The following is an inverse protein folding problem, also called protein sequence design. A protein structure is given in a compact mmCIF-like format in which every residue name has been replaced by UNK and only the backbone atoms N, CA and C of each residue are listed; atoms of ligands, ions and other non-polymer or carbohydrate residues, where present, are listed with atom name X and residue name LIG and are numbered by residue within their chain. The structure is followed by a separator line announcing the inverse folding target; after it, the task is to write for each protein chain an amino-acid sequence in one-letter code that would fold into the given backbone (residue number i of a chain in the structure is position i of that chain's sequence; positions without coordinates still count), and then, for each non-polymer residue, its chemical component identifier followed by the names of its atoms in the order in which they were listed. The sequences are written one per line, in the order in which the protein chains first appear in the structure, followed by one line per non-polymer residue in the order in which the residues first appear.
data_IF_935338374788
#
_entry.id   IF_935338374788
#
_cell.length_a   1.000
_cell.length_b   1.000
_cell.length_c   1.000
_cell.angle_alpha   90.00
_cell.angle_beta   90.00
_cell.angle_gamma   90.00
#
_symmetry.space_group_name_H-M   'P 1'
#
loop_
_entity.id
_entity.type
_entity.pdbx_description
1 polymer ?
#
# COMPACT_ATOMS: atom_id res chain seq x y z
N UNK A 1 27.53 10.37 13.62
CA UNK A 1 26.41 10.34 13.66
C UNK A 1 25.82 9.14 13.58
N UNK A 2 25.12 8.32 14.19
CA UNK A 2 24.70 7.19 13.74
C UNK A 2 23.40 6.94 12.63
N UNK A 3 23.56 6.15 11.52
CA UNK A 3 22.17 5.58 10.74
C UNK A 3 21.62 4.60 10.82
N UNK A 4 20.77 4.63 10.96
CA UNK A 4 19.23 3.45 11.27
C UNK A 4 18.50 3.17 10.16
N UNK A 5 18.39 2.10 9.61
CA UNK A 5 17.72 1.59 8.54
C UNK A 5 16.46 1.74 9.06
N UNK A 6 15.27 1.56 9.01
CA UNK A 6 14.09 0.85 9.08
C UNK A 6 13.28 0.24 7.88
N UNK A 7 13.36 -1.07 8.11
CA UNK A 7 12.10 -1.26 6.87
C UNK A 7 10.64 -1.49 6.94
N UNK A 8 10.14 -0.89 6.26
CA UNK A 8 8.93 -0.75 6.31
C UNK A 8 8.01 -1.50 5.12
N UNK A 9 6.87 -2.39 5.10
CA UNK A 9 6.21 -2.57 3.81
C UNK A 9 4.89 -1.48 4.10
N UNK A 10 4.69 -1.37 2.56
CA UNK A 10 3.63 0.02 2.30
C UNK A 10 2.39 -0.30 2.66
N UNK A 11 1.69 -1.45 2.77
CA UNK A 11 0.37 -1.70 3.02
C UNK A 11 0.34 -2.39 4.36
N UNK A 12 1.26 -2.15 5.42
CA UNK A 12 1.07 -2.57 6.94
C UNK A 12 0.47 -1.70 7.48
N UNK A 13 -0.51 -2.45 8.10
CA UNK A 13 -1.55 -1.66 8.85
C UNK A 13 -0.65 -1.10 10.51
N UNK A 14 0.30 -1.87 10.85
CA UNK A 14 1.29 -1.32 11.97
C UNK A 14 2.11 -0.17 11.17
N UNK A 15 2.28 -0.10 10.42
CA UNK A 15 3.24 0.69 9.88
C UNK A 15 3.49 1.85 10.09
N UNK A 16 2.57 2.73 10.13
CA UNK A 16 2.35 4.12 11.44
C UNK A 16 2.88 4.19 12.72
N UNK A 17 2.10 2.63 13.18
CA UNK A 17 2.55 2.71 14.84
C UNK A 17 4.09 2.20 15.08
N UNK A 18 4.45 1.53 14.18
CA UNK A 18 5.83 1.30 14.12
C UNK A 18 7.04 2.11 13.42
N UNK A 19 6.73 3.06 12.74
CA UNK A 19 7.40 4.31 12.19
C UNK A 19 7.24 5.08 13.30
N UNK A 20 6.40 5.46 13.95
CA UNK A 20 6.03 6.54 14.75
C UNK A 20 6.86 6.04 16.29
N UNK A 21 7.18 4.85 16.29
CA UNK A 21 7.67 4.43 17.45
C UNK A 21 9.16 4.50 17.03
N UNK A 22 9.35 3.96 16.15
CA UNK A 22 11.07 4.20 15.73
C UNK A 22 11.30 5.45 15.86
N UNK A 23 10.71 6.35 15.05
CA UNK A 23 10.95 8.12 15.49
C UNK A 23 11.18 8.48 16.79
N UNK A 24 10.67 8.05 17.56
CA UNK A 24 10.48 8.39 19.09
C UNK A 24 11.37 8.14 19.67
N UNK A 25 11.86 6.69 19.42
CA UNK A 25 13.24 5.86 20.07
C UNK A 25 14.05 6.65 19.93
N UNK A 26 14.76 6.80 18.21
CA UNK A 26 15.85 6.90 18.05
C UNK A 26 16.03 8.69 17.77
N UNK A 27 15.36 9.47 18.26
CA UNK A 27 15.16 11.27 17.84
C UNK A 27 15.84 11.21 16.66
N UNK A 28 15.94 11.13 15.63
CA UNK A 28 16.46 11.26 14.69
C UNK A 28 16.76 12.88 14.04
N UNK A 29 17.33 13.10 14.08
CA UNK A 29 17.79 15.23 13.07
C UNK A 29 17.01 14.73 11.55
N UNK A 30 17.10 13.79 11.13
CA UNK A 30 16.59 13.86 9.77
C UNK A 30 16.48 12.74 9.82
N UNK A 31 15.24 12.51 8.62
CA UNK A 31 14.28 10.93 8.08
C UNK A 31 14.64 11.13 6.35
N UNK A 32 15.05 10.33 6.04
CA UNK A 32 14.63 10.02 4.60
C UNK A 32 13.69 8.88 4.46
N UNK A 33 12.43 9.22 3.40
CA UNK A 33 11.24 8.62 3.20
C UNK A 33 11.16 8.05 1.53
N UNK A 34 10.68 7.22 1.22
CA UNK A 34 10.38 7.16 -0.03
C UNK A 34 9.00 7.57 -0.31
N UNK A 35 8.78 8.82 -0.57
CA UNK A 35 7.66 9.49 -0.78
C UNK A 35 7.85 10.86 -1.56
N UNK A 36 7.32 11.16 -2.96
CA UNK A 36 7.78 12.15 -3.79
C UNK A 36 7.13 13.35 -3.73
N UNK A 37 6.70 13.98 -2.44
CA UNK A 37 6.66 15.51 -2.16
C UNK A 37 5.03 15.68 -2.51
N UNK A 38 4.82 16.84 -1.95
CA UNK A 38 3.48 17.35 -2.34
C UNK A 38 3.27 17.48 -3.49
N UNK A 39 4.14 17.91 -4.45
CA UNK A 39 3.42 17.65 -5.83
C UNK A 39 3.04 16.38 -6.42
N UNK A 40 3.64 15.41 -5.78
CA UNK A 40 3.18 14.56 -6.33
C UNK A 40 1.42 13.61 -5.84
N UNK A 41 1.48 14.51 -4.27
CA UNK A 41 -0.21 14.80 -3.66
C UNK A 41 -1.26 15.51 -4.29
N UNK A 42 -0.62 16.43 -4.23
CA UNK A 42 -1.53 17.33 -5.76
C UNK A 42 -1.53 16.93 -6.86
N UNK A 43 -0.81 16.17 -7.39
CA UNK A 43 -1.09 15.19 -8.58
C UNK A 43 -2.18 13.97 -8.13
N UNK A 44 -2.06 13.02 -7.34
CA UNK A 44 -3.07 12.15 -6.86
C UNK A 44 -4.55 12.91 -6.40
N UNK A 45 -4.42 14.02 -6.20
CA UNK A 45 -6.34 14.52 -5.61
C UNK A 45 -6.25 15.31 -7.06
N UNK A 46 -6.05 15.29 -8.17
CA UNK A 46 -6.30 16.00 -9.40
C UNK A 46 -7.85 15.37 -10.16
N UNK A 47 -8.39 16.15 -10.91
CA UNK A 47 -9.14 15.46 -11.40
C UNK A 47 -9.33 14.44 -12.26
N UNK A 48 -7.82 14.33 -13.23
CA UNK A 48 -7.23 13.21 -13.60
C UNK A 48 -6.99 12.27 -13.41
N UNK A 49 -6.28 12.18 -11.90
CA UNK A 49 -6.14 11.02 -11.36
C UNK A 49 -7.45 10.49 -10.58
N UNK A 50 -8.39 10.89 -10.67
CA UNK A 50 -9.98 10.73 -9.91
C UNK A 50 -10.90 9.79 -11.39
N UNK A 51 -9.96 10.52 -12.27
CA UNK A 51 -10.86 9.93 -13.83
C UNK A 51 -10.78 8.26 -13.91
N UNK A 52 -9.25 8.65 -13.97
CA UNK A 52 -8.37 7.22 -14.23
C UNK A 52 -9.00 6.74 -13.90
N UNK A 53 -8.38 6.61 -12.35
CA UNK A 53 -9.12 5.25 -11.24
C UNK A 53 -9.95 5.03 -11.40
N UNK A 54 -11.18 5.97 -11.29
CA UNK A 54 -12.51 5.42 -11.36
C UNK A 54 -13.00 4.44 -13.22
N UNK A 55 -11.96 4.83 -14.37
CA UNK A 55 -11.92 3.94 -15.32
C UNK A 55 -11.27 2.53 -14.85
N UNK A 56 -10.16 2.77 -14.37
CA UNK A 56 -9.66 1.47 -13.71
C UNK A 56 -10.23 0.77 -12.90
N UNK A 57 -10.88 1.26 -11.81
CA UNK A 57 -11.80 0.29 -10.96
C UNK A 57 -13.30 -0.25 -11.39
N UNK A 58 -13.38 0.34 -12.71
CA UNK A 58 -14.93 -0.18 -13.52
C UNK A 58 -14.22 -1.23 -14.45
N UNK A 59 -13.27 -1.38 -14.78
CA UNK A 59 -12.68 -2.18 -15.97
C UNK A 59 -12.29 -3.56 -14.85
N UNK A 60 -12.17 -3.10 -13.37
CA UNK A 60 -10.87 -4.59 -13.05
C UNK A 60 -12.16 -5.26 -12.20
N UNK A 61 -13.71 -4.11 -11.48
CA UNK A 61 -14.82 -5.08 -10.87
C UNK A 61 -15.28 -5.98 -12.30
N UNK A 62 -15.38 -5.23 -13.74
CA UNK A 62 -16.17 -5.89 -14.59
C UNK A 62 -15.24 -7.83 -14.51
N UNK A 63 -13.60 -7.45 -14.22
CA UNK A 63 -12.57 -8.58 -14.22
C UNK A 63 -13.43 -9.62 -13.04
N UNK A 64 -13.23 -9.10 -12.27
CA UNK A 64 -14.54 -9.99 -11.08
C UNK A 64 -15.54 -10.43 -11.45
N UNK A 65 -16.24 -9.41 -12.14
CA UNK A 65 -17.60 -10.48 -12.65
C UNK A 65 -17.36 -11.50 -13.60
N UNK A 66 -16.42 -11.45 -14.58
CA UNK A 66 -15.95 -12.35 -15.43
C UNK A 66 -15.36 -13.70 -15.14
N UNK A 67 -14.90 -13.73 -13.60
CA UNK A 67 -14.49 -14.82 -13.19
C UNK A 67 -15.58 -15.50 -12.01
N UNK A 68 -17.10 -15.02 -12.37
CA UNK A 68 -17.90 -15.31 -11.16
C UNK A 68 -17.48 -14.82 -9.64
N UNK A 69 -16.59 -13.58 -9.29
CA UNK A 69 -16.12 -13.59 -8.24
C UNK A 69 -17.16 -12.05 -7.86
N UNK A 70 -17.65 -11.63 -6.32
CA UNK A 70 -18.03 -10.90 -6.27
C UNK A 70 -17.57 -8.89 -6.30
N UNK A 71 -18.04 -8.48 -7.08
CA UNK A 71 -17.27 -6.88 -7.27
C UNK A 71 -17.24 -6.59 -5.40
N UNK A 72 -18.31 -6.62 -4.53
CA UNK A 72 -17.46 -5.99 -3.07
C UNK A 72 -16.17 -6.40 -2.71
N UNK A 73 -15.59 -7.32 -2.95
CA UNK A 73 -14.28 -8.11 -2.61
C UNK A 73 -13.44 -7.22 -3.23
N UNK A 74 -13.22 -6.20 -4.46
CA UNK A 74 -12.56 -5.56 -4.93
C UNK A 74 -12.72 -4.45 -4.37
N UNK A 75 -13.77 -3.58 -3.72
CA UNK A 75 -14.26 -2.69 -3.10
C UNK A 75 -13.61 -2.73 -2.07
N UNK A 76 -13.77 -3.78 -1.18
CA UNK A 76 -13.16 -3.98 0.22
C UNK A 76 -11.50 -3.79 0.43
N UNK A 77 -10.88 -4.49 -0.68
CA UNK A 77 -9.60 -4.78 -0.70
C UNK A 77 -8.62 -3.68 -0.86
N UNK A 78 -9.41 -2.65 -2.19
CA UNK A 78 -9.18 -1.57 -2.47
C UNK A 78 -9.33 -0.46 -0.88
N UNK A 79 -10.33 -0.48 -0.44
CA UNK A 79 -10.40 0.17 0.88
C UNK A 79 -9.48 0.15 1.95
N UNK A 80 -9.10 -1.27 2.31
CA UNK A 80 -7.88 -1.96 3.10
C UNK A 80 -6.62 -1.02 2.53
N UNK A 81 -6.52 -1.18 1.30
CA UNK A 81 -5.42 -1.04 0.55
C UNK A 81 -5.29 0.60 1.22
N UNK A 82 -6.14 1.45 0.81
CA UNK A 82 -5.95 2.80 0.83
C UNK A 82 -5.95 3.26 2.61
N UNK A 83 -6.72 2.44 3.24
CA UNK A 83 -6.63 3.36 4.71
C UNK A 83 -5.20 2.59 5.58
N UNK A 84 -4.25 1.64 4.95
CA UNK A 84 -3.25 0.83 4.79
C UNK A 84 -2.14 1.65 4.25
N UNK A 85 -2.30 2.04 3.22
CA UNK A 85 -1.10 2.94 2.08
C UNK A 85 -0.38 3.98 2.65
N UNK A 86 0.89 3.90 2.97
CA UNK A 86 1.70 4.98 3.51
C UNK A 86 1.46 5.45 4.17
N UNK A 87 1.41 4.55 5.70
CA UNK A 87 1.27 4.72 6.78
C UNK A 87 2.60 5.25 7.56
N UNK A 88 3.93 5.10 6.85
CA UNK A 88 5.26 5.32 7.59
C UNK A 88 5.50 6.96 6.62
N UNK A 89 4.96 7.17 5.82
CA UNK A 89 5.09 9.26 5.22
C UNK A 89 4.12 9.64 6.17
N UNK A 90 3.05 9.32 6.55
CA UNK A 90 1.95 10.18 7.40
C UNK A 90 2.85 10.02 8.53
N UNK A 91 3.75 9.05 9.27
CA UNK A 91 4.18 8.65 10.26
C UNK A 91 4.86 9.98 10.59
N UNK A 92 6.24 9.37 9.53
CA UNK A 92 7.13 10.78 9.03
C UNK A 92 6.53 11.97 9.34
N UNK A 93 5.34 12.70 8.66
CA UNK A 93 4.87 14.20 8.65
C UNK A 93 4.25 14.58 10.05
N UNK A 94 3.62 13.54 10.72
CA UNK A 94 3.28 14.23 11.93
C UNK A 94 4.25 14.48 12.95
N UNK A 95 5.34 13.31 13.26
CA UNK A 95 6.51 13.50 14.05
C UNK A 95 7.31 14.95 13.51
N UNK A 96 7.20 14.74 12.34
CA UNK A 96 8.01 16.36 11.65
C UNK A 96 7.48 17.40 11.84
N UNK A 97 6.35 17.44 11.97
CA UNK A 97 5.06 18.48 12.32
C UNK A 97 5.42 18.84 13.92
N UNK A 98 5.50 17.82 14.72
CA UNK A 98 5.53 18.04 16.33
C UNK A 98 6.97 18.37 16.58
N UNK A 99 7.82 17.99 15.86
CA UNK A 99 9.40 17.55 16.59
C UNK A 99 10.44 18.35 15.91
N UNK A 100 10.15 19.13 14.47
CA UNK A 100 10.64 19.88 14.05
C UNK A 100 11.67 19.02 12.89
N UNK A 101 12.06 18.06 12.99
CA UNK A 101 12.03 16.98 11.88
C UNK A 101 12.55 17.45 10.73
N UNK A 102 13.96 17.04 10.01
CA UNK A 102 14.35 17.59 8.80
C UNK A 102 13.62 16.30 7.93
N UNK A 103 12.65 16.39 6.91
CA UNK A 103 12.76 15.05 6.10
C UNK A 103 13.74 15.53 4.55
N UNK A 104 13.82 14.39 4.12
CA UNK A 104 14.33 14.55 3.03
C UNK A 104 12.90 13.75 1.66
N UNK A 105 12.78 13.74 0.68
CA UNK A 105 12.19 12.61 -0.06
C UNK A 105 13.53 11.97 -0.75
N UNK A 106 13.04 10.87 -1.26
CA UNK A 106 14.04 10.15 -2.03
C UNK A 106 13.64 9.99 -3.08
N UNK A 107 12.19 10.03 -3.53
CA UNK A 107 11.79 10.02 -4.92
C UNK A 107 11.27 11.05 -5.66
N UNK A 108 11.63 11.32 -6.80
CA UNK A 108 11.14 12.22 -7.84
C UNK A 108 9.83 12.32 -8.53
N UNK A 109 9.04 13.38 -7.66
CA UNK A 109 7.82 13.43 -8.08
C UNK A 109 7.49 13.29 -9.60
N UNK A 110 8.15 14.02 -10.12
CA UNK A 110 8.27 13.61 -11.95
C UNK A 110 8.11 12.07 -12.43
N UNK A 111 9.26 11.97 -11.55
CA UNK A 111 8.74 10.49 -12.03
C UNK A 111 7.96 9.28 -11.55
N UNK A 112 7.59 9.76 -10.83
CA UNK A 112 6.61 8.99 -9.66
C UNK A 112 5.40 9.35 -10.19
N UNK A 113 5.16 10.50 -10.65
CA UNK A 113 3.69 11.09 -11.18
C UNK A 113 3.55 10.66 -12.81
N UNK A 114 4.89 10.25 -13.48
CA UNK A 114 4.81 9.65 -15.16
C UNK A 114 4.59 7.96 -14.82
N UNK A 115 5.05 7.78 -14.06
CA UNK A 115 4.76 6.32 -13.63
C UNK A 115 3.29 5.95 -13.93
N UNK A 116 2.68 6.53 -12.03
CA UNK A 116 1.14 6.05 -12.19
C UNK A 116 0.31 6.66 -12.80
N UNK A 117 0.74 8.00 -13.72
CA UNK A 117 -0.47 8.31 -14.80
C UNK A 117 0.21 7.03 -16.29
N UNK A 118 1.34 6.54 -16.43
CA UNK A 118 1.08 5.23 -17.42
C UNK A 118 0.25 3.81 -16.91
N UNK A 119 0.25 3.67 -15.34
CA UNK A 119 -0.07 2.97 -15.12
C UNK A 119 -1.67 2.75 -14.98
N UNK A 120 -2.02 3.86 -14.16
CA UNK A 120 -3.68 4.34 -14.73
C UNK A 120 -3.91 4.27 -16.15
N UNK A 121 -3.47 4.83 -16.81
CA UNK A 121 -4.11 4.91 -18.40
C UNK A 121 -3.64 3.28 -19.28
N UNK A 122 -2.68 2.22 -18.67
CA UNK A 122 -3.13 1.06 -18.91
C UNK A 122 -3.76 -0.36 -18.57
N UNK A 123 -5.01 0.14 -18.67
CA UNK A 123 -6.22 -0.47 -17.92
C UNK A 123 -6.35 -1.65 -18.40
N UNK A 124 -5.99 -2.00 -20.32
CA UNK A 124 -5.83 -3.43 -20.33
C UNK A 124 -4.71 -4.07 -19.53
N UNK A 125 -3.72 -3.60 -19.38
CA UNK A 125 -2.36 -4.08 -18.81
C UNK A 125 -3.50 -4.35 -17.52
N UNK A 126 -3.91 -3.46 -16.40
CA UNK A 126 -3.91 -3.66 -15.27
C UNK A 126 -4.77 -4.97 -15.31
N UNK A 127 -6.11 -5.32 -16.27
CA UNK A 127 -7.12 -6.51 -16.21
C UNK A 127 -6.54 -7.39 -16.33
N UNK A 128 -5.59 -7.48 -17.37
CA UNK A 128 -4.71 -8.78 -17.59
C UNK A 128 -3.88 -9.38 -16.86
N UNK A 129 -3.46 -8.15 -15.85
CA UNK A 129 -2.60 -8.89 -14.42
C UNK A 129 -3.91 -9.32 -13.17
N UNK A 130 -4.62 -8.69 -13.26
CA UNK A 130 -5.65 -8.85 -12.53
C UNK A 130 -6.25 -10.29 -12.45
N UNK A 131 -7.01 -10.64 -14.07
CA UNK A 131 -6.98 -12.24 -14.58
C UNK A 131 -6.47 -13.01 -14.16
N UNK A 132 -5.21 -12.65 -14.32
CA UNK A 132 -4.21 -13.51 -14.32
C UNK A 132 -3.76 -14.34 -12.78
N UNK A 133 -3.69 -13.11 -12.19
CA UNK A 133 -3.41 -13.17 -10.56
C UNK A 133 -4.60 -14.35 -9.83
N UNK A 134 -5.93 -13.73 -9.99
CA UNK A 134 -7.38 -14.12 -9.23
C UNK A 134 -7.59 -15.72 -10.10
N UNK A 135 -7.28 -15.72 -11.52
CA UNK A 135 -7.61 -16.97 -11.77
C UNK A 135 -6.18 -18.21 -11.13
N UNK A 136 -5.07 -17.56 -10.88
CA UNK A 136 -4.14 -18.54 -10.45
C UNK A 136 -4.49 -18.61 -9.43
N UNK A 137 -4.76 -17.90 -8.35
CA UNK A 137 -5.93 -18.07 -6.74
C UNK A 137 -6.89 -19.23 -6.91
N UNK A 138 -7.62 -18.83 -7.51
CA UNK A 138 -8.83 -19.55 -7.90
C UNK A 138 -8.01 -21.17 -7.99
N UNK A 139 -6.99 -21.35 -9.04
CA UNK A 139 -6.71 -22.84 -9.51
C UNK A 139 -5.61 -23.26 -7.97
N UNK A 140 -5.29 -22.46 -7.32
CA UNK A 140 -4.41 -23.18 -6.42
C UNK A 140 -4.90 -23.63 -5.41
N UNK A 141 -6.17 -23.23 -4.64
CA UNK A 141 -6.77 -23.99 -3.96
C UNK A 141 -7.63 -24.85 -4.14
N UNK A 142 -7.21 -26.20 -3.65
CA UNK A 142 -8.33 -27.23 -4.02
C UNK A 142 -9.28 -27.29 -2.46
N UNK A 143 -10.62 -27.06 -3.14
CA UNK A 143 -11.71 -27.11 -2.32
C UNK A 143 -11.76 -25.51 -2.17
N UNK A 144 -11.27 -24.86 -3.18
CA UNK A 144 -11.42 -23.09 -3.25
C UNK A 144 -13.65 -22.79 -2.63
N UNK A 145 -13.25 -21.43 -2.16
CA UNK A 145 -14.92 -21.32 -1.71
C UNK A 145 -14.74 -19.69 -1.94
N UNK A 146 -15.53 -19.29 -3.09
CA UNK A 146 -15.14 -17.88 -3.43
C UNK A 146 -16.15 -17.29 -2.27
N UNK A 147 -16.60 -17.46 -1.30
CA UNK A 147 -17.03 -16.91 -0.24
C UNK A 147 -15.86 -16.58 0.90
N UNK A 148 -14.79 -17.30 0.49
CA UNK A 148 -13.64 -17.16 1.65
C UNK A 148 -12.14 -16.40 1.08
N UNK A 149 -12.40 -15.83 0.11
CA UNK A 149 -11.28 -15.27 -0.28
C UNK A 149 -11.93 -13.38 -0.06
N UNK A 150 -10.84 -13.75 1.49
CA UNK A 150 -9.79 -12.78 2.13
C UNK A 150 -8.75 -12.26 1.12
N UNK A 151 -8.79 -11.15 0.37
CA UNK A 151 -7.83 -10.81 -0.48
C UNK A 151 -6.83 -10.65 -0.09
N UNK A 152 -6.33 -10.10 1.49
CA UNK A 152 -5.63 -10.21 2.24
C UNK A 152 -5.93 -10.96 3.15
N UNK A 153 -5.02 -11.71 3.48
CA UNK A 153 -5.20 -13.54 4.45
C UNK A 153 -4.71 -12.41 5.77
N UNK A 154 -5.24 -12.38 6.54
CA UNK A 154 -5.09 -11.53 7.91
C UNK A 154 -3.99 -12.61 8.68
N UNK A 155 -3.76 -13.33 8.35
CA UNK A 155 -2.96 -14.64 8.79
C UNK A 155 -1.47 -14.24 8.26
N UNK A 156 -0.77 -13.86 7.30
CA UNK A 156 0.80 -13.24 7.40
C UNK A 156 0.76 -11.52 8.08
N UNK A 157 -0.50 -11.72 8.70
CA UNK A 157 0.01 -10.64 9.30
C UNK A 157 0.09 -10.09 10.91
N UNK A 158 -0.79 -11.46 11.27
CA UNK A 158 -0.57 -11.89 12.73
C UNK A 158 1.10 -12.40 12.76
N UNK A 159 1.50 -12.82 12.24
CA UNK A 159 3.10 -13.48 12.39
C UNK A 159 4.00 -12.44 11.98
N UNK A 160 3.90 -11.46 11.19
CA UNK A 160 4.45 -9.89 11.18
C UNK A 160 4.81 -9.32 12.30
N UNK A 161 3.41 -9.06 12.90
CA UNK A 161 2.97 -8.20 13.74
C UNK A 161 3.54 -8.86 15.27
N UNK A 162 3.54 -10.50 14.95
CA UNK A 162 4.50 -10.80 16.42
C UNK A 162 6.21 -10.73 15.89
N UNK A 163 6.49 -10.95 14.67
CA UNK A 163 7.91 -11.01 14.46
C UNK A 163 8.55 -9.45 14.73
N UNK A 164 7.60 -8.15 14.29
CA UNK A 164 8.16 -6.45 14.81
C UNK A 164 8.12 -6.31 16.53
N UNK A 165 6.94 -7.30 16.58
CA UNK A 165 7.11 -7.22 18.74
C UNK A 165 8.64 -7.70 19.32
N UNK A 166 8.56 -8.44 18.63
CA UNK A 166 10.01 -9.19 19.41
C UNK A 166 9.65 -10.58 19.59
N UNK A 167 8.95 -10.73 19.75
CA UNK A 167 8.06 -12.46 19.86
C UNK A 167 8.85 -13.72 19.56
N UNK A 168 10.10 -13.34 18.88
CA UNK A 168 10.83 -14.71 18.78
C UNK A 168 10.15 -16.55 19.20
N UNK A 169 8.98 -16.18 19.73
CA UNK A 169 8.86 -17.62 20.89
C UNK A 169 8.30 -18.77 19.88
N UNK A 170 8.07 -18.64 18.64
CA UNK A 170 8.03 -19.82 18.33
C UNK A 170 9.15 -19.56 16.73
N UNK A 171 9.95 -20.62 17.19
CA UNK A 171 10.90 -21.72 16.32
C UNK A 171 11.14 -22.97 17.15
#
# INVERSE_FOLDING_TARGET
MPIYLVGVLHDDPGGYACTKSALKKFQPSMVGVEWAGDEYERFRESDEVVRLQAEMDEAIRRVFCELGLDQSLYDEGNTISNERSFGEVRAVRDYSSEEGLVVVVTESAESRIAMDRNFLSDVDGACRWYRNWLTSLIESREGYNPEAINVFDPWEYDAFEAHLNGDMSQE
#
